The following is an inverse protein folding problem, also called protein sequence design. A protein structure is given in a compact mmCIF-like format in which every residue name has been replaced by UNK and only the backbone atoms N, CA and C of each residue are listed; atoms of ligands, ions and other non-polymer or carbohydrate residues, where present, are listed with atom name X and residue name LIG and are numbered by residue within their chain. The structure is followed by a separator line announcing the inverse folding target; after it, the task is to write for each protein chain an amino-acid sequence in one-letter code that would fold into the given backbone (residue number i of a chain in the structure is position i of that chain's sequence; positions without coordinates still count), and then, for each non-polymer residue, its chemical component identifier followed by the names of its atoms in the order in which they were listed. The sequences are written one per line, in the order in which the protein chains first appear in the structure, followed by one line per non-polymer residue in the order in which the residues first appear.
data_IF_007103663483
#
_entry.id   IF_007103663483
#
_cell.length_a   1.000
_cell.length_b   1.000
_cell.length_c   1.000
_cell.angle_alpha   90.00
_cell.angle_beta   90.00
_cell.angle_gamma   90.00
#
_symmetry.space_group_name_H-M   'P 1'
#
loop_
_entity.id
_entity.type
_entity.pdbx_description
1 polymer ?
#
# COMPACT_ATOMS: atom_id res chain seq x y z
N UNK A 1 29.43 61.14 24.23
CA UNK A 1 29.41 60.31 22.86
C UNK A 1 29.71 58.74 22.56
N UNK A 2 28.89 58.40 21.92
CA UNK A 2 28.83 57.09 20.93
C UNK A 2 28.40 55.89 22.08
N UNK A 3 27.14 55.72 21.62
CA UNK A 3 26.26 54.47 22.31
C UNK A 3 27.33 53.37 21.47
N UNK A 4 26.83 51.67 22.50
CA UNK A 4 27.48 50.75 21.69
C UNK A 4 26.83 49.83 21.58
N UNK A 5 25.49 49.37 21.42
CA UNK A 5 24.68 48.60 21.31
C UNK A 5 24.93 47.38 21.19
N UNK A 6 25.02 46.39 21.30
CA UNK A 6 25.25 44.80 21.06
C UNK A 6 24.53 44.24 21.25
N UNK A 7 23.84 43.98 19.81
CA UNK A 7 22.33 43.34 20.02
C UNK A 7 22.89 41.84 20.39
N UNK A 8 22.18 40.83 20.82
CA UNK A 8 22.32 39.15 20.92
C UNK A 8 22.03 38.88 19.73
N UNK A 9 23.06 38.24 19.21
CA UNK A 9 22.91 37.02 18.08
C UNK A 9 21.74 36.04 18.40
N UNK A 10 20.49 35.84 18.74
CA UNK A 10 19.69 34.60 18.27
C UNK A 10 19.80 34.63 17.10
N UNK A 11 20.54 33.00 17.09
CA UNK A 11 20.45 32.25 15.84
C UNK A 11 19.33 31.37 15.94
N UNK A 12 18.46 31.88 15.17
CA UNK A 12 17.40 30.90 14.91
C UNK A 12 17.50 30.23 14.14
N UNK A 13 17.77 28.71 14.67
CA UNK A 13 18.37 27.60 13.79
C UNK A 13 16.80 27.27 13.04
N UNK A 14 17.20 27.52 11.71
CA UNK A 14 16.38 27.86 10.70
C UNK A 14 16.58 26.05 10.56
N UNK A 15 16.02 24.97 11.96
CA UNK A 15 15.49 23.60 11.63
C UNK A 15 14.46 23.59 10.10
N UNK A 16 14.89 23.74 9.20
CA UNK A 16 14.63 23.12 7.76
C UNK A 16 13.22 22.09 8.42
N UNK A 17 12.51 22.78 7.95
CA UNK A 17 11.31 21.98 7.51
C UNK A 17 11.29 21.43 6.31
N UNK A 18 12.47 20.90 6.27
CA UNK A 18 12.52 19.65 5.12
C UNK A 18 10.99 18.69 4.94
N UNK A 19 9.97 19.06 4.53
CA UNK A 19 8.84 18.99 3.72
C UNK A 19 8.37 17.31 4.46
N UNK A 20 7.82 16.63 5.53
CA UNK A 20 7.92 15.45 5.89
C UNK A 20 6.89 15.10 4.65
N UNK A 21 7.62 15.02 3.36
CA UNK A 21 7.44 14.18 2.24
C UNK A 21 6.34 12.64 2.84
N UNK A 22 4.90 13.02 2.66
CA UNK A 22 4.37 11.87 3.56
C UNK A 22 4.63 10.65 1.87
N UNK A 23 5.98 9.53 2.56
CA UNK A 23 6.17 8.50 2.23
C UNK A 23 5.16 7.47 2.91
N UNK A 24 4.68 6.86 1.38
CA UNK A 24 3.90 5.52 1.60
C UNK A 24 4.59 4.41 2.73
N UNK A 25 4.06 4.47 3.48
CA UNK A 25 5.16 3.54 4.08
C UNK A 25 4.35 1.76 3.76
N UNK A 26 5.08 1.23 3.30
CA UNK A 26 4.22 -0.47 3.44
C UNK A 26 5.00 -1.19 4.50
N UNK A 27 3.73 -1.40 5.48
CA UNK A 27 3.94 -1.70 6.44
C UNK A 27 3.38 -3.73 6.59
N UNK A 28 2.66 -3.54 5.73
CA UNK A 28 1.52 -4.77 5.24
C UNK A 28 0.58 -4.57 6.68
N UNK A 29 -0.45 -5.08 6.41
CA UNK A 29 -1.79 -4.97 7.06
C UNK A 29 -1.43 -5.28 8.57
N UNK A 30 -2.04 -4.17 9.56
CA UNK A 30 -1.56 -4.11 11.18
C UNK A 30 -3.11 -5.24 11.68
N UNK A 31 -2.41 -6.22 12.32
CA UNK A 31 -2.90 -7.12 13.21
C UNK A 31 -3.56 -6.82 14.53
N UNK A 32 -4.43 -6.11 14.85
CA UNK A 32 -5.41 -5.54 15.89
C UNK A 32 -4.86 -6.64 16.78
N UNK A 33 -4.81 -8.07 17.01
CA UNK A 33 -4.63 -9.00 18.54
C UNK A 33 -4.16 -10.19 18.30
N UNK A 34 -3.03 -10.70 17.64
CA UNK A 34 -1.79 -11.03 17.58
C UNK A 34 -1.40 -11.68 16.09
N UNK A 35 -1.17 -13.12 15.92
CA UNK A 35 -0.24 -13.18 14.89
C UNK A 35 -1.15 -13.01 13.71
N UNK A 36 -0.22 -12.78 12.48
CA UNK A 36 -0.72 -11.75 11.15
C UNK A 36 -2.13 -13.30 10.82
N UNK A 37 -3.23 -12.83 9.77
CA UNK A 37 -4.19 -14.05 9.72
C UNK A 37 -3.17 -14.72 8.18
N UNK A 38 -3.59 -15.50 7.97
CA UNK A 38 -2.90 -16.37 6.56
C UNK A 38 -3.18 -15.90 5.59
N UNK A 39 -2.60 -16.29 4.40
CA UNK A 39 -3.60 -15.44 2.96
C UNK A 39 -4.04 -17.27 3.04
N UNK A 40 -4.70 -17.16 2.46
CA UNK A 40 -5.89 -18.12 2.17
C UNK A 40 -6.24 -18.61 0.16
N UNK A 41 -5.74 -19.73 -0.05
CA UNK A 41 -6.05 -20.18 -1.60
C UNK A 41 -7.56 -19.14 -1.88
N UNK A 42 -7.30 -18.80 -3.56
CA UNK A 42 -8.23 -17.98 -3.86
C UNK A 42 -9.96 -18.69 -4.15
N UNK A 43 -9.31 -19.99 -4.48
CA UNK A 43 -10.33 -21.48 -4.75
C UNK A 43 -11.39 -21.57 -3.94
N UNK A 44 -10.46 -21.88 -2.61
CA UNK A 44 -11.19 -21.85 -1.33
C UNK A 44 -12.20 -20.52 -0.45
N UNK A 45 -11.50 -19.50 -0.69
CA UNK A 45 -12.10 -18.38 -0.24
C UNK A 45 -12.68 -18.04 -1.17
N UNK A 46 -13.38 -18.21 -2.65
CA UNK A 46 -14.47 -18.44 -3.55
C UNK A 46 -15.69 -19.36 -3.57
N UNK A 47 -15.40 -20.41 -3.43
CA UNK A 47 -16.39 -21.79 -3.24
C UNK A 47 -16.53 -21.23 -1.73
N UNK A 48 -16.42 -21.21 -0.46
CA UNK A 48 -16.91 -20.60 0.97
C UNK A 48 -18.01 -19.75 0.62
N UNK A 49 -17.90 -18.30 -0.02
CA UNK A 49 -18.22 -17.35 -0.21
C UNK A 49 -18.09 -16.42 0.99
N UNK A 50 -19.25 -15.50 1.11
CA UNK A 50 -19.72 -14.80 2.17
C UNK A 50 -18.76 -14.00 2.29
N UNK A 51 -18.62 -13.49 3.69
CA UNK A 51 -18.46 -11.98 3.73
C UNK A 51 -16.78 -11.71 3.63
N UNK A 52 -15.57 -12.43 3.65
CA UNK A 52 -14.32 -12.16 3.20
C UNK A 52 -14.35 -11.96 1.24
N UNK A 53 -14.80 -13.25 0.94
CA UNK A 53 -15.30 -13.18 -0.52
C UNK A 53 -15.49 -11.78 -1.04
N UNK A 54 -17.14 -11.42 -0.45
CA UNK A 54 -17.71 -10.08 -0.43
C UNK A 54 -16.64 -8.96 -0.88
N UNK A 55 -16.23 -8.93 0.33
CA UNK A 55 -15.45 -7.49 0.39
C UNK A 55 -13.50 -7.82 0.05
N UNK A 56 -12.84 -8.77 -0.56
CA UNK A 56 -12.51 -9.11 -1.30
C UNK A 56 -13.24 -8.70 -2.90
N UNK A 57 -13.98 -8.93 -3.17
CA UNK A 57 -14.05 -8.54 -4.90
C UNK A 57 -14.46 -6.68 -4.47
N UNK A 58 -15.48 -6.88 -3.64
CA UNK A 58 -15.67 -4.91 -3.30
C UNK A 58 -14.30 -4.31 -3.57
N UNK A 59 -13.20 -4.78 -2.56
CA UNK A 59 -12.06 -3.68 -2.42
C UNK A 59 -11.28 -3.76 -3.48
N UNK A 60 -11.17 -5.22 -4.52
CA UNK A 60 -10.89 -4.80 -6.16
C UNK A 60 -11.45 -3.72 -7.10
N UNK A 61 -12.64 -3.86 -6.95
CA UNK A 61 -13.31 -3.05 -7.19
C UNK A 61 -13.27 -1.99 -7.15
N UNK A 62 -13.62 -1.29 -5.87
CA UNK A 62 -12.87 0.22 -5.13
C UNK A 62 -11.43 0.62 -5.85
N UNK A 63 -10.71 -0.25 -5.11
CA UNK A 63 -9.19 0.04 -5.88
C UNK A 63 -8.84 0.10 -7.51
N UNK A 64 -9.67 -0.55 -7.97
CA UNK A 64 -9.48 -0.11 -9.34
C UNK A 64 -10.11 0.87 -10.11
N UNK A 65 -11.14 1.35 -8.94
CA UNK A 65 -11.74 2.77 -9.73
C UNK A 65 -11.34 3.78 -8.74
N UNK A 66 -10.25 3.52 -7.78
CA UNK A 66 -9.32 4.76 -7.95
C UNK A 66 -8.75 6.09 -8.76
N UNK A 67 -8.97 6.72 -8.84
CA UNK A 67 -8.32 7.75 -9.56
C UNK A 67 -6.31 7.76 -9.76
N UNK A 68 -6.07 7.54 -11.22
CA UNK A 68 -4.70 6.91 -11.17
C UNK A 68 -3.76 8.31 -11.33
N UNK A 69 -4.28 9.12 -10.84
CA UNK A 69 -3.21 10.44 -9.84
C UNK A 69 -3.16 9.98 -8.69
N UNK A 70 -3.62 8.97 -7.69
CA UNK A 70 -3.61 8.37 -6.45
C UNK A 70 -2.38 7.62 -6.48
N UNK A 71 -1.43 7.59 -5.38
CA UNK A 71 -0.43 6.85 -5.24
C UNK A 71 -0.50 5.63 -5.18
N UNK A 72 -1.68 5.26 -4.18
CA UNK A 72 -2.12 4.31 -3.97
C UNK A 72 -3.10 3.56 -4.87
N UNK A 73 -3.75 4.42 -5.96
CA UNK A 73 -4.47 3.59 -6.74
C UNK A 73 -4.08 2.55 -8.01
N UNK A 74 -4.92 1.21 -8.17
CA UNK A 74 -4.38 -0.30 -8.78
C UNK A 74 -3.68 0.34 -9.89
N UNK A 75 -3.55 1.56 -10.59
CA UNK A 75 -2.70 2.09 -11.64
C UNK A 75 -1.29 2.31 -11.48
N UNK A 76 -1.25 2.94 -10.30
CA UNK A 76 -0.14 3.41 -9.96
C UNK A 76 0.83 2.26 -9.23
N UNK A 77 0.09 1.49 -8.24
CA UNK A 77 0.81 0.55 -7.59
C UNK A 77 1.37 -0.51 -8.53
N UNK A 78 0.30 -0.86 -9.17
CA UNK A 78 0.56 -1.61 -10.90
C UNK A 78 1.71 -0.89 -11.39
N UNK A 79 2.00 -0.03 -11.54
CA UNK A 79 3.17 1.08 -12.05
C UNK A 79 4.47 0.54 -12.09
N UNK A 80 4.05 0.46 -10.40
CA UNK A 80 5.82 0.23 -9.82
C UNK A 80 6.67 -1.14 -10.47
N UNK A 81 5.61 -1.90 -10.52
CA UNK A 81 6.25 -2.93 -11.76
C UNK A 81 6.93 -2.50 -12.66
N UNK A 82 6.24 -1.62 -13.56
CA UNK A 82 7.24 -1.78 -14.78
C UNK A 82 6.56 -0.45 -15.77
N UNK A 83 5.77 -0.54 -17.07
CA UNK A 83 4.94 0.36 -17.58
C UNK A 83 4.30 1.55 -16.72
N UNK A 84 4.21 2.30 -16.99
CA UNK A 84 4.48 3.58 -18.01
C UNK A 84 6.33 4.31 -17.63
N UNK A 85 6.46 3.14 -16.52
CA UNK A 85 7.80 3.98 -16.46
C UNK A 85 8.28 5.69 -15.32
N UNK A 86 7.30 5.35 -14.23
CA UNK A 86 6.96 6.83 -13.89
C UNK A 86 7.61 6.74 -12.52
N UNK A 87 8.27 7.90 -11.55
CA UNK A 87 8.67 7.41 -10.45
C UNK A 87 7.14 7.12 -9.45
N UNK A 88 7.59 6.47 -8.18
CA UNK A 88 7.06 6.15 -7.48
C UNK A 88 7.10 6.89 -5.94
N UNK A 89 6.56 7.91 -5.21
CA UNK A 89 6.90 7.91 -3.62
C UNK A 89 7.70 8.28 -3.44
N UNK A 90 8.51 9.42 -4.29
CA UNK A 90 9.39 10.17 -4.03
C UNK A 90 10.93 9.53 -3.92
N UNK A 91 10.76 8.36 -4.77
CA UNK A 91 12.47 7.61 -4.99
C UNK A 91 13.22 8.44 -6.03
N UNK A 92 12.70 9.63 -6.22
CA UNK A 92 13.86 10.24 -7.73
C UNK A 92 13.20 10.26 -8.78
N UNK A 93 13.81 10.77 -10.04
CA UNK A 93 13.06 10.83 -11.11
C UNK A 93 13.37 9.77 -11.74
N UNK A 94 12.90 8.63 -12.20
CA UNK A 94 12.93 7.60 -13.31
C UNK A 94 13.82 8.10 -14.13
N UNK A 95 15.01 6.90 -14.55
CA UNK A 95 15.77 7.04 -14.88
C UNK A 95 15.61 7.13 -16.21
N UNK A 96 15.50 7.91 -16.97
CA UNK A 96 14.98 8.38 -18.39
C UNK A 96 16.18 8.43 -19.21
N UNK A 97 16.32 7.56 -20.30
CA UNK A 97 17.05 7.41 -21.47
C UNK A 97 18.42 6.28 -20.78
N UNK A 98 18.22 5.74 -20.06
CA UNK A 98 19.00 4.51 -19.90
C UNK A 98 18.57 2.97 -20.08
N UNK A 99 17.51 2.93 -20.68
CA UNK A 99 17.02 1.53 -20.37
C UNK A 99 16.28 0.86 -18.96
N UNK A 100 15.84 1.85 -18.29
CA UNK A 100 14.95 1.52 -17.34
C UNK A 100 13.76 1.60 -17.58
N UNK A 101 13.05 0.05 -17.14
CA UNK A 101 12.00 -0.80 -17.64
C UNK A 101 11.04 -0.92 -16.19
N UNK A 102 11.37 0.13 -15.28
CA UNK A 102 10.59 0.10 -13.47
C UNK A 102 11.38 -0.34 -12.61
N UNK A 103 10.35 -0.58 -11.18
CA UNK A 103 11.63 -0.67 -10.46
C UNK A 103 11.71 -3.15 -10.13
N UNK A 104 11.05 -3.22 -10.94
CA UNK A 104 10.75 -5.09 -10.19
C UNK A 104 12.20 -5.73 -11.16
N UNK A 105 13.09 -5.93 -10.46
CA UNK A 105 14.75 -6.65 -11.08
C UNK A 105 14.07 -8.24 -11.58
N UNK A 106 13.82 -8.20 -12.66
CA UNK A 106 13.93 -9.49 -13.39
C UNK A 106 15.30 -10.51 -13.97
N UNK A 107 15.58 -11.78 -13.51
CA UNK A 107 16.61 -12.12 -13.80
C UNK A 107 17.44 -11.78 -12.53
N UNK A 108 17.47 -11.50 -11.86
CA UNK A 108 18.33 -11.01 -10.82
C UNK A 108 18.25 -11.91 -9.13
N UNK A 109 19.17 -11.95 -8.27
CA UNK A 109 19.03 -12.57 -6.74
C UNK A 109 17.75 -11.81 -6.20
N UNK A 110 17.41 -10.69 -6.37
CA UNK A 110 16.42 -9.71 -5.44
C UNK A 110 15.30 -10.19 -5.64
N UNK A 111 15.03 -10.80 -7.08
CA UNK A 111 13.71 -11.29 -7.77
C UNK A 111 12.45 -11.49 -6.38
N UNK A 112 12.92 -12.67 -5.76
CA UNK A 112 12.19 -12.82 -4.38
C UNK A 112 12.01 -11.45 -3.52
N UNK A 113 13.10 -11.33 -3.07
CA UNK A 113 12.89 -10.04 -1.76
C UNK A 113 12.22 -9.07 -2.17
N UNK A 114 11.93 -8.61 -3.30
CA UNK A 114 11.63 -7.53 -3.91
C UNK A 114 10.07 -7.69 -4.23
N UNK A 115 9.73 -8.71 -4.46
CA UNK A 115 7.80 -9.09 -5.01
C UNK A 115 7.26 -9.31 -3.13
N UNK A 116 8.12 -8.89 -2.32
CA UNK A 116 7.49 -9.84 -0.96
C UNK A 116 6.82 -8.40 -0.75
N UNK A 117 7.61 -7.14 -0.29
CA UNK A 117 7.02 -5.93 -0.02
C UNK A 117 5.68 -5.02 -1.24
N UNK A 118 6.08 -5.29 -2.75
CA UNK A 118 5.50 -5.05 -3.56
C UNK A 118 3.94 -5.73 -2.84
N UNK A 119 3.99 -6.98 -2.85
CA UNK A 119 2.76 -7.90 -2.71
C UNK A 119 2.17 -6.91 -1.09
N UNK A 120 3.38 -6.57 -0.37
CA UNK A 120 2.63 -6.10 0.93
C UNK A 120 1.49 -4.87 0.76
N UNK A 121 2.49 -3.98 0.16
CA UNK A 121 1.74 -2.75 -0.73
C UNK A 121 0.53 -3.30 -1.32
N UNK A 122 0.23 -3.82 -1.82
CA UNK A 122 -0.95 -4.38 -3.10
C UNK A 122 -2.15 -4.83 -1.52
N UNK A 123 -1.38 -5.93 -0.94
CA UNK A 123 -2.65 -6.23 0.38
C UNK A 123 -2.77 -5.28 1.40
N UNK A 124 -2.04 -4.41 1.73
CA UNK A 124 -2.56 -3.28 2.53
C UNK A 124 -3.50 -2.35 2.46
N UNK A 125 -3.32 -1.85 1.00
CA UNK A 125 -3.70 -0.93 -0.24
C UNK A 125 -5.56 -2.01 0.02
N UNK A 126 -5.77 -3.12 -0.88
CA UNK A 126 -7.13 -3.44 -0.50
C UNK A 126 -7.52 -3.85 0.39
N UNK A 127 -6.64 -4.10 1.35
CA UNK A 127 -7.67 -4.42 3.19
C UNK A 127 -7.95 -3.10 3.32
N UNK A 128 -7.37 -1.48 3.05
CA UNK A 128 -8.08 -0.64 3.89
C UNK A 128 -9.13 -0.58 2.38
N UNK A 129 -9.52 -0.56 2.35
CA UNK A 129 -10.83 -0.49 0.96
C UNK A 129 -11.72 -1.58 2.08
N UNK A 130 -11.32 -2.63 2.07
CA UNK A 130 -11.87 -3.39 2.66
C UNK A 130 -12.67 -3.26 4.16
N UNK A 131 -11.80 -2.43 5.03
CA UNK A 131 -12.14 -2.46 5.97
C UNK A 131 -13.20 -1.03 5.57
N UNK A 132 -12.82 0.00 5.04
CA UNK A 132 -13.85 1.30 4.54
C UNK A 132 -15.17 0.74 4.39
N UNK A 133 -15.31 -0.43 3.44
CA UNK A 133 -16.72 -0.65 3.11
C UNK A 133 -17.13 -1.62 4.03
N UNK A 134 -16.54 -2.30 4.62
CA UNK A 134 -16.72 -3.21 5.98
C UNK A 134 -18.12 -2.11 6.87
N UNK A 135 -16.98 -0.76 7.57
CA UNK A 135 -17.99 0.17 8.23
C UNK A 135 -19.24 0.64 7.65
N UNK A 136 -18.89 0.58 6.40
CA UNK A 136 -20.43 1.14 5.94
C UNK A 136 -21.75 -0.06 5.51
N UNK A 137 -21.47 -1.42 6.11
CA UNK A 137 -22.35 -2.33 5.96
C UNK A 137 -23.60 -1.82 7.32
N UNK A 138 -24.92 -2.65 6.66
CA UNK A 138 -26.17 -2.24 7.76
C UNK A 138 -25.80 -3.17 9.07
N UNK A 139 -26.14 -2.25 10.27
CA UNK A 139 -26.11 -2.45 11.49
C UNK A 139 -25.91 -3.75 11.86
N UNK A 140 -27.04 -4.50 11.03
CA UNK A 140 -27.71 -6.27 11.60
C UNK A 140 -26.18 -7.19 11.15
N UNK A 141 -25.38 -6.41 10.02
CA UNK A 141 -24.14 -7.18 9.23
C UNK A 141 -23.06 -6.69 9.67
N UNK A 142 -22.80 -5.72 9.89
CA UNK A 142 -21.43 -4.52 10.58
C UNK A 142 -20.54 -5.54 11.06
N UNK A 143 -21.11 -6.05 12.15
CA UNK A 143 -19.78 -6.63 12.74
C UNK A 143 -19.35 -7.91 12.42
N UNK A 144 -19.99 -8.70 11.46
CA UNK A 144 -19.41 -9.94 10.77
C UNK A 144 -18.61 -9.20 9.79
N UNK A 145 -19.31 -8.65 8.88
CA UNK A 145 -17.87 -7.61 8.00
C UNK A 145 -16.84 -7.23 8.40
N UNK A 146 -17.33 -6.69 9.29
CA UNK A 146 -15.93 -5.76 9.88
C UNK A 146 -14.50 -6.70 10.40
N UNK A 147 -14.91 -8.11 10.75
CA UNK A 147 -14.29 -8.99 11.82
C UNK A 147 -13.38 -9.91 10.76
N UNK A 148 -14.84 -9.93 9.06
CA UNK A 148 -14.22 -10.56 7.94
C UNK A 148 -12.77 -9.77 7.48
N UNK A 149 -12.98 -8.25 7.15
CA UNK A 149 -12.28 -7.35 7.04
C UNK A 149 -10.68 -7.17 7.78
N UNK A 150 -11.03 -7.25 9.19
CA UNK A 150 -9.70 -7.77 10.06
C UNK A 150 -9.11 -9.20 9.89
N UNK A 151 -9.52 -9.82 9.42
CA UNK A 151 -8.70 -11.12 8.82
C UNK A 151 -8.30 -11.27 7.68
N UNK A 152 -9.13 -10.45 6.74
CA UNK A 152 -8.64 -10.93 5.20
C UNK A 152 -7.31 -10.33 5.06
N UNK A 153 -6.61 -11.04 3.95
CA UNK A 153 -5.48 -11.08 3.39
C UNK A 153 -5.54 -11.59 1.64
N UNK A 154 -4.53 -10.74 0.92
CA UNK A 154 -4.55 -11.03 -0.65
C UNK A 154 -4.67 -12.04 -0.87
N UNK A 155 -5.23 -13.04 -1.54
CA UNK A 155 -5.24 -14.40 -1.46
C UNK A 155 -4.43 -14.80 -2.35
N UNK A 156 -3.93 -16.14 -2.39
CA UNK A 156 -2.89 -17.28 -3.36
C UNK A 156 -3.40 -17.53 -4.36
N UNK A 157 -2.66 -17.91 -5.22
CA UNK A 157 -3.33 -19.17 -6.40
C UNK A 157 -2.38 -20.15 -6.72
N UNK A 158 -2.75 -20.92 -5.79
CA UNK A 158 -2.30 -21.97 -6.30
C UNK A 158 -1.97 -22.69 -7.36
N UNK A 159 -1.37 -22.54 -8.50
CA UNK A 159 -1.14 -22.92 -10.03
C UNK A 159 -0.46 -24.47 -9.90
N UNK A 160 -0.38 -24.80 -9.14
CA UNK A 160 0.47 -25.95 -8.94
C UNK A 160 -0.06 -27.32 -8.31
N UNK A 161 -1.88 -27.27 -7.79
CA UNK A 161 -2.48 -27.83 -7.21
C UNK A 161 -3.09 -28.67 -8.44
N UNK A 162 -3.06 -30.67 -8.45
CA UNK A 162 -3.16 -31.62 -9.10
C UNK A 162 -4.63 -32.26 -8.52
#
# INVERSE_FOLDING_TARGET
MISKSVAPFLALGSASLALAQDFIATTGVVAQNGSAPIRRNINELASEAGPQWDLYIQSLWEMQGVDESDPLSFFQIAGIHGWPFVEYNGTGPGRQNNGWMGYCPHGEPLFLSWHRPYVALYEQTLVSHAKAIAAKYPEDRRNEYVQAAESLRSPFWDWGAT
#
